data_IF_595926999617
#
_entry.id   IF_595926999617
#
_cell.length_a   1.000
_cell.length_b   1.000
_cell.length_c   1.000
_cell.angle_alpha   90.00
_cell.angle_beta   90.00
_cell.angle_gamma   90.00
#
_symmetry.space_group_name_H-M   'P 1'
#
loop_
_entity.id
_entity.type
_entity.pdbx_description
1 polymer ?
#
# COMPACT_ATOMS: atom_id res chain seq x y z
N UNK A 1 -7.16 29.74 19.31
CA UNK A 1 -7.44 28.62 17.86
C UNK A 1 -6.74 27.10 18.28
N UNK A 2 -7.73 26.37 18.76
CA UNK A 2 -7.21 24.85 18.87
C UNK A 2 -7.13 24.38 17.91
N UNK A 3 -5.49 23.93 17.70
CA UNK A 3 -4.56 23.29 17.19
C UNK A 3 -4.94 21.87 17.49
N UNK A 4 -6.22 21.14 16.67
CA UNK A 4 -6.05 20.02 16.88
C UNK A 4 -4.85 19.01 16.19
N UNK A 5 -4.42 18.27 17.33
CA UNK A 5 -3.76 17.24 16.91
C UNK A 5 -3.42 16.71 15.97
N UNK A 6 -2.46 17.03 15.06
CA UNK A 6 -2.32 16.41 13.75
C UNK A 6 -2.08 14.44 14.14
N UNK A 7 -2.65 13.58 14.08
CA UNK A 7 -2.44 12.72 13.35
C UNK A 7 -1.12 12.63 12.79
N UNK A 8 0.21 12.03 13.14
CA UNK A 8 0.89 11.68 12.35
C UNK A 8 0.68 10.78 10.92
N UNK A 9 1.10 11.50 9.90
CA UNK A 9 0.72 11.13 8.37
C UNK A 9 1.32 9.90 8.71
N UNK A 10 -0.12 9.26 7.87
CA UNK A 10 0.12 7.60 7.71
C UNK A 10 1.11 7.23 6.19
N UNK A 11 2.28 6.18 6.64
CA UNK A 11 3.17 5.77 5.18
C UNK A 11 2.59 4.14 5.14
N UNK A 12 2.39 3.21 4.12
CA UNK A 12 2.08 2.11 3.24
C UNK A 12 3.31 1.95 2.84
N UNK A 13 3.54 0.81 3.19
CA UNK A 13 4.83 -0.41 2.67
C UNK A 13 4.06 -1.47 1.86
N UNK A 14 3.93 -1.41 0.42
CA UNK A 14 3.12 -2.33 -0.38
C UNK A 14 4.38 -2.99 -1.24
N UNK A 15 4.21 -4.83 -0.62
CA UNK A 15 5.11 -5.45 -1.30
C UNK A 15 4.48 -6.25 -2.22
N UNK A 16 5.30 -5.89 -3.82
CA UNK A 16 4.60 -7.02 -4.39
C UNK A 16 5.52 -8.06 -5.11
N UNK A 17 4.45 -9.17 -4.50
CA UNK A 17 5.14 -10.47 -5.09
C UNK A 17 4.62 -11.32 -6.15
N UNK A 18 4.89 -11.34 -6.69
CA UNK A 18 5.01 -12.33 -8.23
C UNK A 18 5.24 -13.72 -7.62
N UNK A 19 4.62 -14.89 -8.54
CA UNK A 19 3.94 -15.90 -8.35
C UNK A 19 5.47 -17.03 -8.59
N UNK A 20 6.29 -16.09 -9.49
CA UNK A 20 7.69 -16.72 -9.54
C UNK A 20 8.77 -16.95 -8.82
N UNK A 21 8.38 -15.72 -7.95
CA UNK A 21 9.48 -15.61 -6.72
C UNK A 21 9.01 -16.82 -5.90
N UNK A 22 10.19 -17.46 -5.30
CA UNK A 22 10.38 -18.25 -4.09
C UNK A 22 10.11 -18.37 -3.08
N UNK A 23 9.01 -18.16 -2.26
CA UNK A 23 8.62 -17.91 -0.90
C UNK A 23 9.99 -17.81 0.27
N UNK A 24 11.11 -18.83 0.22
CA UNK A 24 12.32 -18.98 0.61
C UNK A 24 13.19 -17.49 0.23
N UNK A 25 13.13 -17.41 -1.13
CA UNK A 25 14.26 -16.56 -1.88
C UNK A 25 14.20 -15.20 -1.55
N UNK A 26 13.05 -14.79 -0.38
CA UNK A 26 12.97 -12.99 -0.32
C UNK A 26 11.89 -12.65 0.50
N UNK A 27 10.82 -13.19 0.38
CA UNK A 27 9.52 -12.87 0.73
C UNK A 27 9.58 -13.17 2.62
N UNK A 28 9.93 -14.53 2.79
CA UNK A 28 10.20 -14.83 3.99
C UNK A 28 11.01 -14.26 5.06
N UNK A 29 12.51 -13.57 4.35
CA UNK A 29 13.36 -12.83 5.11
C UNK A 29 12.53 -11.66 4.98
N UNK A 30 12.13 -10.96 4.30
CA UNK A 30 10.99 -9.42 4.31
C UNK A 30 10.02 -9.86 5.45
N UNK A 31 9.43 -10.45 5.61
CA UNK A 31 8.73 -10.95 6.34
C UNK A 31 9.06 -10.88 7.67
N UNK A 32 9.87 -11.74 8.00
CA UNK A 32 10.63 -11.64 9.38
C UNK A 32 11.18 -10.41 9.74
N UNK A 33 11.41 -9.59 9.13
CA UNK A 33 12.56 -8.21 9.02
C UNK A 33 10.93 -7.41 9.61
N UNK A 34 9.84 -7.09 8.88
CA UNK A 34 9.10 -6.53 9.24
C UNK A 34 8.05 -6.96 10.37
N UNK A 35 7.94 -8.10 10.78
CA UNK A 35 7.56 -8.77 12.30
C UNK A 35 8.38 -8.10 13.69
N UNK A 36 9.86 -8.66 13.28
CA UNK A 36 10.81 -7.86 13.58
C UNK A 36 10.41 -6.18 14.58
N UNK A 37 10.45 -5.52 13.05
CA UNK A 37 10.18 -3.99 13.16
C UNK A 37 9.26 -3.35 13.35
N UNK A 38 8.05 -4.51 13.72
CA UNK A 38 6.20 -4.24 14.16
C UNK A 38 5.96 -3.53 12.94
N UNK A 39 6.19 -3.35 12.08
CA UNK A 39 5.93 -2.46 10.79
C UNK A 39 4.76 -3.74 9.56
N UNK A 40 2.91 -3.11 10.08
CA UNK A 40 1.84 -3.14 9.13
C UNK A 40 3.03 -3.01 7.86
N UNK A 41 2.40 -4.08 6.73
CA UNK A 41 2.70 -3.81 5.13
C UNK A 41 1.24 -4.45 4.44
N UNK A 42 1.17 -4.36 3.04
CA UNK A 42 0.34 -4.69 2.20
C UNK A 42 1.14 -5.97 1.56
N UNK A 43 0.62 -6.96 1.54
CA UNK A 43 1.21 -7.61 0.29
C UNK A 43 0.80 -8.08 -0.85
N UNK A 44 1.10 -7.70 -1.72
CA UNK A 44 0.23 -7.83 -3.35
C UNK A 44 0.85 -9.07 -4.08
N UNK A 45 -0.15 -10.08 -3.70
CA UNK A 45 0.28 -11.76 -4.26
C UNK A 45 -0.77 -12.22 -5.49
N UNK A 46 -0.10 -12.54 -6.59
CA UNK A 46 -0.92 -13.56 -7.37
C UNK A 46 -1.88 -14.64 -7.28
N UNK A 47 -1.72 -15.76 -6.18
CA UNK A 47 -2.18 -16.61 -6.00
C UNK A 47 -2.61 -16.80 -4.63
N UNK A 48 -3.54 -17.30 -4.19
CA UNK A 48 -3.88 -17.78 -2.86
C UNK A 48 -2.69 -18.64 -2.11
N UNK A 49 -2.04 -18.89 -2.42
CA UNK A 49 -1.13 -19.90 -2.07
C UNK A 49 0.48 -19.19 -1.34
N UNK A 50 0.32 -17.89 -2.07
CA UNK A 50 1.25 -17.41 -0.98
C UNK A 50 0.95 -16.32 -0.28
N UNK A 51 -0.10 -16.82 0.27
CA UNK A 51 -0.92 -15.92 1.82
C UNK A 51 -0.61 -16.90 2.91
N UNK A 52 0.03 -18.51 3.16
CA UNK A 52 0.66 -19.61 3.85
C UNK A 52 1.94 -19.22 4.32
N UNK A 53 2.68 -18.57 4.34
CA UNK A 53 4.04 -17.77 5.05
C UNK A 53 3.06 -16.82 5.71
N UNK A 54 2.52 -15.99 5.13
CA UNK A 54 1.91 -14.70 5.98
C UNK A 54 1.15 -14.56 7.12
N UNK A 55 0.31 -15.83 7.15
CA UNK A 55 -0.22 -16.23 8.76
C UNK A 55 0.37 -16.42 9.88
N UNK A 56 1.86 -16.35 9.59
CA UNK A 56 2.33 -15.92 10.95
C UNK A 56 2.15 -14.86 11.51
N UNK A 57 2.05 -13.87 11.10
CA UNK A 57 1.68 -12.54 11.68
C UNK A 57 0.24 -11.43 11.01
N UNK A 58 -0.44 -12.10 11.15
CA UNK A 58 -2.18 -11.72 10.11
C UNK A 58 -2.20 -10.46 10.75
N UNK A 59 -2.18 -9.82 11.95
CA UNK A 59 -2.21 -8.49 12.29
C UNK A 59 -1.25 -7.31 11.77
N UNK A 60 -0.22 -8.48 11.14
CA UNK A 60 0.24 -6.84 10.02
C UNK A 60 0.85 -7.08 8.45
N UNK A 61 -0.55 -8.17 8.21
CA UNK A 61 -0.67 -8.48 6.69
C UNK A 61 -1.52 -7.74 6.65
N UNK A 62 -2.31 -7.03 5.37
CA UNK A 62 -2.90 -6.80 4.73
C UNK A 62 -2.16 -8.22 2.93
N UNK A 63 -3.81 -8.87 2.83
CA UNK A 63 -3.71 -9.65 1.56
C UNK A 63 -4.20 -8.64 0.24
N UNK A 64 -3.46 -8.22 -0.58
CA UNK A 64 -4.16 -7.92 -1.73
C UNK A 64 -3.81 -8.73 -3.14
N UNK A 65 -4.27 -8.29 -4.03
CA UNK A 65 -4.61 -8.96 -5.12
C UNK A 65 -3.31 -8.21 -6.06
N UNK A 66 -1.86 -8.95 -6.50
CA UNK A 66 -1.56 -8.45 -7.77
C UNK A 66 -1.84 -8.95 -8.82
N UNK A 67 -2.17 -7.25 -10.09
CA UNK A 67 -2.56 -7.76 -10.98
C UNK A 67 -1.51 -7.52 -12.21
N UNK A 68 -1.27 -8.33 -13.13
CA UNK A 68 -0.49 -8.67 -14.03
C UNK A 68 -0.81 -6.98 -14.66
N UNK A 69 0.15 -6.42 -15.83
CA UNK A 69 0.16 -5.17 -16.77
C UNK A 69 -1.06 -5.04 -17.45
N UNK A 70 -2.01 -4.19 -17.26
CA UNK A 70 -2.75 -4.32 -18.15
C UNK A 70 -3.38 -4.46 -19.62
N UNK A 71 -3.79 -5.67 -19.64
CA UNK A 71 -4.07 -6.12 -21.12
C UNK A 71 -5.36 -5.91 -21.76
N UNK A 72 -5.66 -6.64 -22.69
CA UNK A 72 -6.90 -7.08 -23.29
C UNK A 72 -7.58 -7.91 -22.40
N UNK A 73 -6.73 -8.61 -21.59
CA UNK A 73 -7.83 -9.36 -20.43
C UNK A 73 -7.70 -9.03 -19.48
N UNK A 74 -7.32 -7.74 -18.65
CA UNK A 74 -7.14 -7.46 -17.64
C UNK A 74 -8.47 -7.48 -16.41
N UNK A 75 -10.22 -7.04 -17.26
CA UNK A 75 -11.58 -7.97 -16.74
C UNK A 75 -11.36 -9.25 -16.28
N UNK A 76 -11.05 -9.98 -17.33
CA UNK A 76 -11.09 -11.68 -16.87
C UNK A 76 -9.98 -11.85 -15.65
N UNK A 77 -8.95 -11.46 -15.86
CA UNK A 77 -7.96 -11.62 -14.79
C UNK A 77 -7.99 -10.91 -13.07
N UNK A 78 -8.60 -9.96 -13.48
CA UNK A 78 -9.55 -9.34 -12.47
C UNK A 78 -10.51 -10.06 -11.55
N UNK A 79 -11.71 -10.71 -12.57
CA UNK A 79 -12.77 -11.46 -11.70
C UNK A 79 -12.32 -12.32 -11.41
N UNK A 80 -11.62 -13.34 -11.84
CA UNK A 80 -11.06 -14.79 -12.13
C UNK A 80 -10.54 -14.58 -10.36
N UNK A 81 -8.89 -13.78 -10.66
CA UNK A 81 -8.12 -13.33 -9.23
C UNK A 81 -8.89 -13.20 -8.31
N UNK A 82 -10.17 -12.41 -7.98
CA UNK A 82 -10.63 -12.05 -6.83
C UNK A 82 -11.99 -13.04 -6.40
N UNK A 83 -12.20 -13.72 -7.75
CA UNK A 83 -13.00 -15.70 -7.24
C UNK A 83 -11.94 -16.57 -6.21
N UNK A 84 -10.62 -16.61 -6.92
CA UNK A 84 -9.71 -17.30 -6.27
C UNK A 84 -9.24 -17.16 -5.49
N UNK A 85 -9.31 -15.73 -4.81
CA UNK A 85 -8.72 -15.39 -3.07
C UNK A 85 -10.20 -15.15 -2.40
N UNK A 86 -11.44 -15.32 -2.85
CA UNK A 86 -12.61 -15.20 -2.27
C UNK A 86 -13.24 -16.63 -1.93
N UNK A 87 -12.78 -17.59 -2.86
CA UNK A 87 -12.70 -19.19 -2.81
C UNK A 87 -11.72 -19.66 -1.42
N UNK A 88 -10.69 -18.75 -1.54
CA UNK A 88 -9.58 -19.42 -0.15
C UNK A 88 -9.65 -18.39 0.94
N UNK A 89 -11.27 -17.98 0.87
CA UNK A 89 -11.19 -17.30 2.32
C UNK A 89 -10.72 -16.03 2.74
N UNK A 90 -9.90 -15.01 1.40
CA UNK A 90 -9.50 -14.24 1.84
C UNK A 90 -10.45 -12.77 0.82
N UNK A 91 -10.53 -11.89 2.16
CA UNK A 91 -11.03 -10.36 1.48
C UNK A 91 -9.92 -9.68 1.16
N UNK A 92 -10.50 -9.38 -0.11
CA UNK A 92 -9.34 -8.07 -1.39
C UNK A 92 -9.87 -6.83 -0.85
N UNK A 93 -9.30 -6.21 -0.31
CA UNK A 93 -9.86 -4.82 -0.17
C UNK A 93 -8.90 -3.64 -0.99
N UNK A 94 -7.33 -4.42 -1.32
CA UNK A 94 -6.97 -3.65 -2.01
C UNK A 94 -6.05 -4.58 -3.35
N UNK A 95 -6.16 -3.64 -4.87
CA UNK A 95 -5.53 -4.30 -5.81
C UNK A 95 -4.17 -3.76 -6.16
N UNK A 96 -2.75 -4.65 -6.40
CA UNK A 96 -2.11 -3.57 -6.70
C UNK A 96 -2.17 -3.80 -8.31
N UNK A 97 -1.88 -3.10 -9.22
CA UNK A 97 -1.39 -3.45 -10.23
C UNK A 97 -0.30 -2.16 -11.40
N UNK A 98 0.34 -3.20 -11.89
CA UNK A 98 1.28 -3.01 -13.39
C UNK A 98 0.75 -1.85 -14.08
N UNK A 99 0.80 -1.01 -13.70
CA UNK A 99 0.40 0.20 -14.94
C UNK A 99 -0.94 1.30 -14.19
N UNK A 100 -1.60 1.76 -15.39
CA UNK A 100 -2.90 2.25 -15.27
C UNK A 100 -4.37 1.30 -15.08
N UNK A 101 -5.52 1.01 -14.58
CA UNK A 101 -6.20 0.76 -14.96
C UNK A 101 -7.19 1.13 -15.81
N UNK A 102 -7.95 0.37 -16.36
CA UNK A 102 -8.92 1.24 -17.72
C UNK A 102 -10.24 1.82 -16.63
N UNK A 103 -10.36 3.46 -17.14
CA UNK A 103 -11.17 4.04 -16.54
C UNK A 103 -12.65 3.76 -16.72
N UNK A 104 -13.75 4.15 -15.78
CA UNK A 104 -14.85 4.05 -15.93
C UNK A 104 -15.85 2.99 -16.35
N UNK A 105 -15.59 1.72 -16.24
CA UNK A 105 -15.99 0.83 -16.55
C UNK A 105 -16.19 -0.43 -15.46
N UNK A 106 -15.35 -0.58 -14.43
CA UNK A 106 -14.94 -1.31 -13.37
C UNK A 106 -15.20 -1.00 -12.20
N UNK A 107 -15.14 0.66 -11.97
CA UNK A 107 -14.95 0.81 -10.36
C UNK A 107 -16.29 0.48 -9.61
N UNK A 108 -17.44 0.09 -10.21
CA UNK A 108 -18.50 0.18 -9.41
C UNK A 108 -18.72 -1.47 -8.57
N UNK A 109 -18.31 -2.13 -9.73
CA UNK A 109 -18.01 -3.51 -9.65
C UNK A 109 -16.28 -4.14 -8.40
N UNK A 110 -15.71 -3.31 -8.51
CA UNK A 110 -14.65 -3.48 -7.99
C UNK A 110 -15.59 -2.69 -6.29
N UNK A 111 -15.87 -2.01 -6.19
CA UNK A 111 -16.65 -1.57 -5.00
C UNK A 111 -17.75 -2.66 -4.27
N UNK A 112 -18.51 -2.93 -5.30
CA UNK A 112 -19.67 -4.27 -4.64
C UNK A 112 -18.51 -5.77 -4.69
N UNK A 113 -17.17 -5.83 -5.06
CA UNK A 113 -16.20 -7.21 -4.17
C UNK A 113 -16.07 -6.62 -3.46
N UNK A 114 -15.64 -5.64 -2.56
CA UNK A 114 -14.94 -4.90 -1.73
C UNK A 114 -13.91 -4.49 -1.67
N UNK A 115 -13.11 -4.00 -2.53
CA UNK A 115 -12.20 -3.82 -3.04
C UNK A 115 -12.13 -1.65 -3.12
N UNK A 116 -11.83 -1.72 -2.23
CA UNK A 116 -11.44 -0.07 -1.52
C UNK A 116 -10.20 0.78 -1.86
N UNK A 117 -9.45 0.18 -2.37
CA UNK A 117 -8.06 0.87 -3.08
C UNK A 117 -7.18 0.11 -3.86
N UNK A 118 -6.72 0.95 -5.00
CA UNK A 118 -5.88 0.58 -6.02
C UNK A 118 -4.75 1.20 -6.24
N UNK A 119 -3.43 0.42 -5.89
CA UNK A 119 -1.89 0.87 -5.95
C UNK A 119 -1.87 0.51 -7.40
N UNK A 120 -1.43 1.45 -7.91
CA UNK A 120 -1.16 2.07 -9.13
C UNK A 120 0.99 1.85 -8.93
N UNK A 121 1.79 1.37 -10.05
CA UNK A 121 2.85 1.87 -10.17
C UNK A 121 3.45 3.46 -10.16
N UNK A 122 4.74 3.67 -9.71
CA UNK A 122 5.08 4.92 -9.92
C UNK A 122 5.11 5.57 -11.27
N UNK A 123 4.60 7.05 -11.06
CA UNK A 123 4.51 7.41 -12.77
C UNK A 123 6.09 7.74 -12.34
N UNK A 124 7.15 8.67 -13.95
CA UNK A 124 8.15 8.46 -13.79
C UNK A 124 8.60 9.68 -13.56
N UNK A 125 7.54 10.38 -12.90
CA UNK A 125 7.95 11.62 -12.56
C UNK A 125 8.28 11.76 -10.85
N UNK A 126 7.93 10.75 -10.18
CA UNK A 126 8.40 10.35 -8.98
C UNK A 126 7.70 11.20 -7.81
N UNK A 127 6.39 12.04 -8.19
CA UNK A 127 5.08 12.47 -7.25
C UNK A 127 4.36 11.39 -6.98
N UNK A 128 4.36 10.43 -6.23
CA UNK A 128 3.01 9.82 -5.90
C UNK A 128 2.25 10.87 -5.47
N UNK A 129 0.46 10.25 -5.79
CA UNK A 129 -0.94 10.68 -5.52
C UNK A 129 -1.51 10.01 -4.96
N UNK A 130 -2.78 10.33 -4.49
CA UNK A 130 -3.85 9.68 -3.55
C UNK A 130 -5.02 10.30 -3.93
N UNK A 131 -6.03 10.03 -4.71
CA UNK A 131 -7.19 10.28 -5.15
C UNK A 131 -8.90 9.86 -4.73
N UNK A 132 -9.33 10.12 -4.39
CA UNK A 132 -10.54 9.55 -4.40
C UNK A 132 -11.24 9.10 -6.15
N UNK A 133 -11.77 7.95 -6.02
CA UNK A 133 -12.45 7.22 -7.56
C UNK A 133 -14.06 7.83 -6.89
N UNK A 134 -14.99 7.10 -7.66
CA UNK A 134 -16.32 6.59 -7.37
C UNK A 134 -16.85 5.79 -6.46
N UNK A 135 -17.60 5.46 -6.11
CA UNK A 135 -18.30 4.40 -5.17
C UNK A 135 -17.03 4.26 -3.60
N UNK A 136 -16.49 5.54 -3.62
CA UNK A 136 -15.91 5.05 -2.08
C UNK A 136 -14.28 4.39 -2.33
N UNK A 137 -14.21 4.12 -3.66
CA UNK A 137 -12.39 3.53 -4.05
C UNK A 137 -11.67 4.77 -3.79
N UNK A 138 -9.97 4.78 -3.80
CA UNK A 138 -8.87 5.36 -3.50
C UNK A 138 -7.87 5.10 -4.08
N UNK A 139 -7.46 5.81 -5.46
CA UNK A 139 -6.35 5.14 -6.24
C UNK A 139 -4.98 6.01 -5.94
N UNK A 140 -4.07 5.24 -6.12
CA UNK A 140 -2.88 5.84 -5.08
C UNK A 140 -2.09 5.38 -6.03
N UNK A 141 -0.76 6.57 -6.16
CA UNK A 141 0.33 6.11 -7.09
C UNK A 141 1.52 6.03 -5.80
N UNK A 142 2.64 4.77 -5.96
CA UNK A 142 3.75 4.99 -5.04
C UNK A 142 4.54 6.01 -5.17
N UNK A 143 4.67 6.66 -3.99
CA UNK A 143 5.65 8.26 -4.41
C UNK A 143 6.95 7.51 -4.47
N UNK A 144 7.33 6.37 -4.45
CA UNK A 144 8.03 5.36 -5.35
C UNK A 144 8.42 3.96 -4.61
N UNK A 145 9.76 3.13 -5.55
CA UNK A 145 9.63 1.79 -5.18
C UNK A 145 11.45 1.45 -4.84
N UNK A 146 11.28 0.61 -4.04
CA UNK A 146 12.63 -0.13 -3.75
C UNK A 146 13.06 -1.42 -4.02
N UNK A 147 14.07 -1.99 -4.94
CA UNK A 147 15.67 -0.79 -4.51
C UNK A 147 15.41 0.29 -5.25
N UNK A 148 15.55 1.45 -4.51
CA UNK A 148 15.71 2.78 -5.15
C UNK A 148 16.76 2.85 -6.40
N UNK A 149 16.20 3.66 -7.67
CA UNK A 149 16.75 3.46 -9.01
C UNK A 149 18.01 4.78 -8.83
N UNK A 150 17.01 6.15 -8.02
CA UNK A 150 17.66 7.56 -7.90
C UNK A 150 17.92 6.99 -6.28
N UNK A 151 18.93 7.62 -6.08
CA UNK A 151 19.96 8.20 -4.04
C UNK A 151 18.58 8.67 -4.05
N UNK A 152 18.04 8.15 -3.26
CA UNK A 152 16.56 8.76 -2.20
C UNK A 152 17.19 9.09 -0.71
N UNK A 153 19.00 9.15 -0.71
CA UNK A 153 19.20 9.59 0.63
C UNK A 153 20.04 11.10 0.61
N UNK A 154 19.37 11.68 0.13
CA UNK A 154 19.74 13.43 1.09
C UNK A 154 18.93 13.23 1.72
N UNK A 155 19.53 13.03 3.03
CA UNK A 155 19.06 13.14 4.72
C UNK A 155 18.96 14.39 5.35
N UNK A 156 17.97 14.70 5.72
CA UNK A 156 17.57 15.79 6.81
C UNK A 156 17.17 14.98 8.23
N UNK A 157 17.49 14.78 9.15
CA UNK A 157 17.14 14.33 10.07
C UNK A 157 16.44 12.52 10.48
N UNK A 158 17.25 12.08 9.50
CA UNK A 158 17.36 10.76 9.46
C UNK A 158 15.90 9.64 8.70
N UNK A 159 15.18 10.59 8.19
CA UNK A 159 13.90 10.50 6.83
C UNK A 159 14.48 10.77 5.77
N UNK A 160 14.04 10.12 4.79
CA UNK A 160 14.32 10.77 3.07
C UNK A 160 13.19 12.03 3.15
N UNK A 161 14.10 13.36 3.14
CA UNK A 161 13.38 14.30 2.58
C UNK A 161 12.11 13.95 1.90
N UNK A 162 11.95 13.05 0.78
CA UNK A 162 11.12 13.48 0.23
C UNK A 162 9.27 12.90 0.78
N UNK A 163 10.26 11.82 2.16
CA UNK A 163 9.03 11.23 2.63
C UNK A 163 8.29 12.73 3.43
N UNK A 164 9.22 12.94 4.16
CA UNK A 164 8.90 14.35 5.14
C UNK A 164 8.34 15.72 4.51
N UNK A 165 9.37 16.30 3.42
CA UNK A 165 9.06 17.25 2.99
C UNK A 165 7.82 17.14 2.32
N UNK A 166 7.32 16.01 1.72
CA UNK A 166 5.98 16.08 1.09
C UNK A 166 4.90 15.54 2.01
N UNK A 167 5.48 15.22 3.54
CA UNK A 167 4.55 14.49 4.40
C UNK A 167 3.28 16.06 5.05
N UNK A 168 3.10 16.70 4.13
CA UNK A 168 1.41 17.24 4.70
C UNK A 168 0.30 16.31 4.27
N UNK A 169 0.73 15.15 3.71
CA UNK A 169 -0.47 13.66 4.00
C UNK A 169 -0.13 12.28 3.52
N UNK A 170 -0.60 11.55 3.32
CA UNK A 170 -0.18 10.25 3.33
C UNK A 170 0.42 9.92 2.13
N UNK A 171 1.74 8.90 2.35
CA UNK A 171 2.75 8.33 1.42
C UNK A 171 2.24 6.69 1.38
N UNK A 172 2.80 6.49 0.17
CA UNK A 172 2.78 5.19 -0.57
C UNK A 172 4.09 4.61 -0.86
N UNK A 173 4.97 3.70 -0.72
CA UNK A 173 6.56 2.95 -1.34
C UNK A 173 6.04 1.39 -1.60
N UNK A 174 6.84 1.25 -2.63
CA UNK A 174 6.18 0.00 -3.34
C UNK A 174 7.59 -0.77 -2.88
N UNK A 175 7.84 -2.03 -2.63
CA UNK A 175 8.76 -2.81 -3.68
C UNK A 175 8.84 -4.33 -3.62
N UNK A 176 9.37 -4.38 -4.68
CA UNK A 176 9.10 -5.53 -5.37
C UNK A 176 10.65 -7.03 -5.02
N UNK A 177 9.39 -7.57 -5.03
CA UNK A 177 10.48 -8.83 -4.20
C UNK A 177 11.44 -9.48 -5.17
N UNK A 178 10.97 -9.65 -7.02
CA UNK A 178 11.63 -9.89 -8.15
C UNK A 178 12.60 -9.25 -7.98
N UNK A 179 12.84 -7.69 -7.74
CA UNK A 179 13.71 -6.33 -8.29
C UNK A 179 14.39 -7.03 -7.09
N UNK A 180 14.24 -7.20 -6.20
CA UNK A 180 15.25 -7.21 -4.55
C UNK A 180 16.01 -8.50 -4.88
N UNK A 181 15.34 -9.96 -5.06
CA UNK A 181 16.17 -10.99 -5.49
C UNK A 181 17.33 -10.53 -6.62
N UNK A 182 16.89 -9.94 -8.00
CA UNK A 182 17.65 -9.85 -8.75
C UNK A 182 18.82 -9.27 -8.55
N UNK A 183 18.48 -7.62 -7.64
CA UNK A 183 19.46 -6.91 -7.48
C UNK A 183 20.51 -7.25 -5.93
N UNK A 184 20.24 -8.51 -6.00
CA UNK A 184 21.21 -8.92 -4.61
C UNK A 184 21.36 -8.30 -3.68
N UNK A 185 22.63 -8.55 -2.66
CA UNK A 185 23.09 -8.34 -1.68
C UNK A 185 22.77 -6.23 -0.68
N UNK A 186 22.92 -5.96 -2.45
CA UNK A 186 23.03 -4.17 -2.00
C UNK A 186 21.65 -3.82 -2.10
N UNK A 187 20.19 -4.27 -2.91
CA UNK A 187 18.86 -3.83 -2.69
C UNK A 187 18.62 -4.57 -1.89
N UNK A 188 18.97 -5.83 -0.67
CA UNK A 188 18.97 -5.85 0.56
C UNK A 188 18.82 -4.88 1.26
N UNK A 189 20.17 -4.60 1.78
CA UNK A 189 20.64 -3.78 1.89
C UNK A 189 19.95 -2.01 2.21
N UNK A 190 19.71 -1.78 1.17
CA UNK A 190 19.08 -0.71 0.70
C UNK A 190 17.61 -0.81 1.36
N UNK A 191 17.16 -1.91 1.33
CA UNK A 191 15.34 -2.03 2.05
C UNK A 191 15.72 -2.23 3.73
N UNK A 192 16.45 -3.14 4.12
CA UNK A 192 16.93 -2.88 5.59
C UNK A 192 17.25 -1.66 5.96
N UNK A 193 17.82 -0.61 5.27
CA UNK A 193 18.00 0.80 5.90
C UNK A 193 16.70 1.51 5.90
N UNK A 194 16.02 0.77 4.81
CA UNK A 194 14.62 2.26 5.01
C UNK A 194 13.42 1.37 5.71
N UNK A 195 13.61 -0.01 6.03
CA UNK A 195 12.29 -0.12 7.03
C UNK A 195 13.29 0.20 8.59
N UNK A 196 14.98 0.20 8.59
CA UNK A 196 14.95 0.90 10.15
C UNK A 196 14.76 2.69 10.25
N UNK A 197 14.99 2.88 9.26
CA UNK A 197 14.55 4.74 9.09
C UNK A 197 12.87 4.47 9.54
N UNK A 198 11.89 4.17 8.63
CA UNK A 198 10.59 4.11 9.27
C UNK A 198 10.34 4.09 10.30
N UNK A 199 11.00 2.77 11.04
CA UNK A 199 10.91 1.70 12.38
C UNK A 199 11.05 3.48 13.60
N UNK A 200 12.52 3.81 13.16
CA UNK A 200 12.88 4.90 14.00
C UNK A 200 11.68 6.21 13.76
N UNK A 201 10.95 6.30 12.50
CA UNK A 201 10.23 7.67 12.34
C UNK A 201 8.83 7.14 13.17
N UNK A 202 8.12 5.37 13.34
CA UNK A 202 7.51 5.14 13.33
C UNK A 202 7.20 5.78 15.00
N UNK A 203 8.06 4.96 15.93
CA UNK A 203 8.43 5.20 17.21
C UNK A 203 8.58 6.62 17.67
N UNK A 204 9.06 8.04 16.77
CA UNK A 204 9.12 9.28 17.13
C UNK A 204 8.22 9.49 16.69
N UNK A 205 6.66 9.03 16.18
CA UNK A 205 5.64 9.50 15.84
C UNK A 205 5.81 10.36 15.14
N UNK A 206 6.58 10.53 14.06
CA UNK A 206 7.04 11.52 13.04
C UNK A 206 6.25 10.82 11.73
N UNK A 207 5.93 9.53 11.19
CA UNK A 207 5.04 8.78 10.97
C UNK A 207 4.23 7.93 11.77
N UNK A 208 3.03 7.41 10.62
CA UNK A 208 2.21 5.71 11.51
C UNK A 208 2.37 5.07 9.89
N UNK A 209 2.81 4.22 10.41
CA UNK A 209 2.94 2.89 9.71
C UNK A 209 1.58 2.05 9.71
N UNK A 210 1.11 1.92 8.33
CA UNK A 210 -0.71 1.27 8.05
C UNK A 210 -0.52 0.40 7.31
N UNK A 211 -1.24 -0.38 7.01
CA UNK A 211 -2.38 -0.83 5.99
C UNK A 211 -2.83 0.03 4.32
N UNK A 212 -2.54 -0.44 3.28
CA UNK A 212 -3.61 0.47 2.32
C UNK A 212 -4.53 0.38 2.74
N UNK A 213 -5.47 -0.83 3.24
CA UNK A 213 -7.03 -0.91 3.48
C UNK A 213 -7.15 0.50 4.67
N UNK A 214 -6.33 0.13 5.73
CA UNK A 214 -6.52 1.01 6.71
C UNK A 214 -6.47 2.36 5.85
N UNK A 215 -5.51 2.85 5.08
CA UNK A 215 -5.22 4.49 4.84
C UNK A 215 -6.66 4.61 4.17
N UNK A 216 -6.85 3.77 3.07
CA UNK A 216 -8.37 3.95 2.43
C UNK A 216 -9.89 4.13 3.52
N UNK A 217 -10.08 3.04 4.47
CA UNK A 217 -11.20 3.28 5.43
C UNK A 217 -10.59 5.04 6.24
N UNK A 218 -9.62 4.87 6.63
CA UNK A 218 -9.64 6.57 7.46
C UNK A 218 -9.86 7.22 6.20
N UNK A 219 -9.08 7.94 5.15
CA UNK A 219 -9.77 8.56 3.75
C UNK A 219 -11.11 8.25 3.38
N UNK A 220 -12.22 7.30 3.34
CA UNK A 220 -13.35 7.53 2.96
C UNK A 220 -13.81 8.03 4.41
N UNK A 221 -13.49 7.88 6.03
CA UNK A 221 -14.17 8.21 7.18
C UNK A 221 -13.63 9.85 6.55
N UNK A 222 -12.67 10.67 6.33
CA UNK A 222 -12.48 12.03 6.55
C UNK A 222 -12.94 12.37 5.42
N UNK A 223 -13.30 11.97 4.33
CA UNK A 223 -14.43 12.48 2.98
C UNK A 223 -15.87 11.86 3.10
N UNK A 224 -16.25 11.74 4.26
CA UNK A 224 -17.92 11.66 4.84
C UNK A 224 -18.31 12.79 4.89
N UNK A 225 -19.56 13.28 4.58
CA UNK A 225 -19.91 14.52 4.56
C UNK A 225 -20.56 14.87 6.24
N UNK A 226 -20.00 15.36 6.94
CA UNK A 226 -20.41 15.97 8.06
C UNK A 226 -21.94 16.22 7.98
N UNK A 227 -22.27 15.64 9.14
CA UNK A 227 -23.87 15.46 8.81
C UNK A 227 -24.16 17.27 9.78
N UNK A 228 -24.93 17.76 8.83
CA UNK A 228 -25.44 19.06 8.88
C UNK A 228 -26.41 19.12 10.56
N UNK A 229 -25.57 19.48 11.51
CA UNK A 229 -26.41 19.94 12.51
C UNK A 229 -27.23 20.97 12.63
N UNK A 230 -28.67 20.41 12.18
CA UNK A 230 -29.91 21.43 11.67
C UNK A 230 -30.14 22.63 13.16
N UNK A 231 -29.40 23.04 13.40
CA UNK A 231 -30.13 24.09 14.31
C UNK A 231 -31.40 24.77 14.12
N UNK A 232 -32.33 23.74 14.45
CA UNK A 232 -33.71 23.95 14.43
C UNK A 232 -33.27 24.36 15.82
N UNK A 233 -33.02 25.34 16.29
CA UNK A 233 -33.96 25.81 17.71
C UNK A 233 -35.28 26.07 17.47
N UNK A 234 -35.96 25.31 18.34
CA UNK A 234 -37.45 25.59 18.31
C UNK A 234 -37.98 27.18 19.30
N UNK A 235 -38.50 27.80 18.28
CA UNK A 235 -39.16 29.18 18.80
C UNK A 235 -40.36 28.66 19.60
#
# INVERSE_FOLDING_TARGET
MSSTPRNAPPVCLVIRWSNHVAADAGPARLLRRLIEARLPATWAIEQPAQSTPLAAAPQLVEHALLLPRVDANFSDALADGLHRFSAAGHDVATLAVAGQPPRGQSERQLAQLGVRAIVTESNASGSGSIRPLPFGLWQASAHGTLPSRRRWLRRVGGVPQELVAGAAGPAIITADAAELIRQGARAWSELELAIDQLETANERGAIRIATVADLAAELTRQAAPKPQRSILRAA
#
